data_IF_980539345097
#
_entry.id   IF_980539345097
#
_cell.length_a   1.000
_cell.length_b   1.000
_cell.length_c   1.000
_cell.angle_alpha   90.00
_cell.angle_beta   90.00
_cell.angle_gamma   90.00
#
_symmetry.space_group_name_H-M   'P 1'
#
loop_
_entity.id
_entity.type
_entity.pdbx_description
1 polymer ?
#
# COMPACT_ATOMS: atom_id res chain seq x y z
N UNK A 1 5.31 -10.61 18.82
CA UNK A 1 4.66 -11.06 17.80
C UNK A 1 5.87 -10.09 17.15
N UNK A 2 5.71 -10.88 15.88
CA UNK A 2 6.79 -10.41 15.05
C UNK A 2 5.61 -9.21 13.70
N UNK A 3 6.35 -8.44 13.18
CA UNK A 3 5.48 -7.58 12.07
C UNK A 3 6.23 -7.12 10.82
N UNK A 4 5.43 -7.49 10.11
CA UNK A 4 6.43 -7.12 8.16
C UNK A 4 5.27 -5.90 8.03
N UNK A 5 5.39 -5.01 7.46
CA UNK A 5 4.98 -3.80 7.63
C UNK A 5 5.16 -3.66 5.99
N UNK A 6 3.86 -4.55 4.88
CA UNK A 6 4.29 -4.30 3.63
C UNK A 6 3.91 -3.11 3.16
N UNK A 7 3.99 -1.87 3.51
CA UNK A 7 2.95 -0.48 2.76
C UNK A 7 3.82 0.74 3.78
N UNK A 8 4.74 1.07 3.52
CA UNK A 8 5.33 2.00 4.47
C UNK A 8 5.53 3.19 3.33
N UNK A 9 4.94 3.94 3.67
CA UNK A 9 5.89 5.49 2.27
C UNK A 9 7.58 6.19 3.15
N UNK A 10 7.81 6.13 1.93
CA UNK A 10 9.58 6.73 2.16
C UNK A 10 9.05 8.67 2.46
N UNK A 11 8.97 8.76 3.57
CA UNK A 11 9.39 10.49 4.11
C UNK A 11 8.41 11.18 3.40
N UNK A 12 7.28 10.26 2.75
CA UNK A 12 6.10 11.34 1.87
C UNK A 12 5.26 11.88 2.83
N UNK A 13 4.92 11.70 3.96
CA UNK A 13 4.41 13.13 4.92
C UNK A 13 5.47 13.91 5.77
N UNK A 14 6.39 13.79 6.07
CA UNK A 14 7.13 14.79 6.50
C UNK A 14 8.31 15.25 5.78
N UNK A 15 7.59 16.65 5.29
CA UNK A 15 8.77 17.22 4.70
C UNK A 15 9.38 18.18 5.70
N UNK A 16 9.81 17.95 6.55
CA UNK A 16 10.19 18.93 7.50
C UNK A 16 11.38 18.04 7.96
N UNK A 17 11.59 17.35 7.76
CA UNK A 17 12.88 16.00 8.45
C UNK A 17 13.35 15.24 6.97
N UNK A 18 14.87 14.81 7.18
CA UNK A 18 15.33 14.80 6.10
C UNK A 18 15.62 13.67 5.92
N UNK A 19 16.03 12.84 5.08
CA UNK A 19 15.80 11.38 4.84
C UNK A 19 16.47 10.38 5.82
N UNK A 20 17.78 10.85 6.40
CA UNK A 20 18.87 10.17 7.54
C UNK A 20 17.50 10.40 8.72
N UNK A 21 17.12 11.58 9.14
CA UNK A 21 16.70 11.33 10.44
C UNK A 21 14.98 10.82 9.90
N UNK A 22 14.17 10.68 9.38
CA UNK A 22 13.38 9.70 8.85
C UNK A 22 13.46 8.34 8.68
N UNK A 23 14.71 7.70 8.25
CA UNK A 23 15.16 6.63 8.59
C UNK A 23 15.27 6.21 9.92
N UNK A 24 16.03 7.00 10.75
CA UNK A 24 16.29 6.32 12.23
C UNK A 24 15.22 6.15 13.31
N UNK A 25 14.21 7.35 12.71
CA UNK A 25 13.26 7.40 13.63
C UNK A 25 11.78 6.41 12.95
N UNK A 26 12.61 5.92 11.86
CA UNK A 26 11.41 4.55 11.27
C UNK A 26 12.30 2.97 12.03
N UNK A 27 13.21 3.17 12.20
CA UNK A 27 14.29 2.09 12.64
C UNK A 27 13.58 1.74 14.08
N UNK A 28 14.03 2.90 14.87
CA UNK A 28 14.27 3.12 16.25
C UNK A 28 12.52 2.27 16.25
N UNK A 29 11.43 3.01 15.74
CA UNK A 29 9.73 2.60 15.53
C UNK A 29 9.97 1.16 15.73
N UNK A 30 10.47 0.49 14.54
CA UNK A 30 10.34 -0.83 14.11
C UNK A 30 10.93 -1.86 15.42
N UNK A 31 11.80 -1.39 15.84
CA UNK A 31 12.55 -1.59 17.30
C UNK A 31 11.84 -1.76 18.20
N UNK A 32 11.38 -0.90 18.44
CA UNK A 32 10.43 -0.38 19.89
C UNK A 32 8.89 -1.80 19.67
N UNK A 33 8.39 -1.86 18.48
CA UNK A 33 7.21 -2.47 17.84
C UNK A 33 7.51 -4.05 17.72
N UNK A 34 8.63 -4.21 17.38
CA UNK A 34 8.91 -5.69 16.97
C UNK A 34 8.69 -5.79 15.45
N UNK A 35 8.77 -4.90 14.82
CA UNK A 35 8.27 -4.58 13.34
C UNK A 35 9.98 -4.92 13.05
N UNK A 36 10.01 -6.35 12.15
CA UNK A 36 11.36 -6.83 11.47
C UNK A 36 11.88 -6.93 10.09
N UNK A 37 10.74 -6.62 9.15
CA UNK A 37 10.87 -5.51 7.81
C UNK A 37 9.52 -5.06 7.39
N UNK A 38 10.11 -4.14 6.94
CA UNK A 38 9.53 -2.54 5.84
C UNK A 38 9.39 -2.94 4.64
N UNK A 39 8.42 -3.21 3.61
CA UNK A 39 8.36 -2.68 2.49
C UNK A 39 8.27 -1.49 2.21
N UNK A 40 9.69 -1.04 2.11
CA UNK A 40 9.29 0.76 1.88
C UNK A 40 9.80 1.19 0.40
N UNK A 41 8.16 2.10 0.17
CA UNK A 41 7.71 2.69 -0.93
C UNK A 41 8.90 3.74 -1.69
N UNK A 42 9.17 3.88 -2.58
CA UNK A 42 10.21 5.02 -3.35
C UNK A 42 9.18 6.21 -3.48
N UNK A 43 9.57 7.13 -3.41
CA UNK A 43 9.16 8.16 -3.96
C UNK A 43 9.30 8.38 -6.16
N UNK A 44 8.47 9.06 -6.87
CA UNK A 44 8.71 8.81 -8.48
C UNK A 44 9.74 9.41 -8.66
N UNK A 45 10.40 9.02 -9.98
CA UNK A 45 11.80 9.53 -10.82
C UNK A 45 12.61 9.15 -10.11
N UNK A 46 13.58 9.33 -11.03
CA UNK A 46 14.84 8.75 -10.45
C UNK A 46 15.93 9.50 -8.71
N UNK A 47 15.65 10.40 -8.71
CA UNK A 47 15.98 10.95 -7.28
C UNK A 47 15.21 10.12 -6.21
N UNK A 48 13.85 9.94 -6.52
CA UNK A 48 13.12 8.88 -5.04
C UNK A 48 13.59 7.05 -5.01
N UNK A 49 13.91 7.03 -6.32
CA UNK A 49 14.62 5.98 -6.37
C UNK A 49 16.20 5.52 -5.64
N UNK A 50 17.11 6.87 -6.30
CA UNK A 50 17.88 6.98 -5.47
C UNK A 50 17.99 6.88 -3.76
N UNK A 51 17.36 7.90 -3.66
CA UNK A 51 16.85 7.67 -1.88
C UNK A 51 16.48 6.69 -1.36
N UNK A 52 15.73 5.77 -2.48
CA UNK A 52 15.12 4.39 -2.09
C UNK A 52 16.06 3.28 -1.48
N UNK A 53 16.93 3.47 -3.00
CA UNK A 53 18.29 2.61 -2.92
C UNK A 53 19.18 3.18 -1.72
N UNK A 54 19.55 4.02 -1.60
CA UNK A 54 20.47 4.49 -0.16
C UNK A 54 19.86 4.21 1.43
N UNK A 55 18.15 3.70 1.32
CA UNK A 55 17.77 4.05 2.29
C UNK A 55 17.95 2.52 2.82
N UNK A 56 17.59 1.20 1.49
CA UNK A 56 17.90 -0.32 1.53
C UNK A 56 19.50 -0.24 1.82
N UNK A 57 20.48 0.02 1.40
CA UNK A 57 21.89 -0.16 1.40
C UNK A 57 22.01 0.36 3.13
N UNK A 58 21.36 1.66 3.45
CA UNK A 58 21.64 1.71 5.03
C UNK A 58 21.06 0.36 5.92
N UNK A 59 20.21 -0.10 5.92
CA UNK A 59 18.99 -0.74 6.89
C UNK A 59 18.75 -2.28 5.72
N UNK A 60 20.15 -2.80 5.40
CA UNK A 60 19.30 -4.18 4.39
C UNK A 60 18.39 -5.70 5.17
N UNK A 61 18.79 -5.42 6.70
CA UNK A 61 18.28 -6.65 6.85
C UNK A 61 16.73 -5.94 7.67
N UNK A 62 16.10 -4.91 7.59
CA UNK A 62 14.82 -4.26 8.13
C UNK A 62 14.30 -4.17 7.00
N UNK A 63 14.53 -3.17 5.92
CA UNK A 63 14.10 -2.70 4.52
C UNK A 63 14.42 -3.41 3.54
N UNK A 64 12.75 -3.25 2.79
CA UNK A 64 12.60 -3.92 0.99
C UNK A 64 12.39 -2.63 0.36
N UNK A 65 13.19 -2.71 -0.78
CA UNK A 65 13.08 -1.32 -1.59
C UNK A 65 11.59 -2.07 -3.10
N UNK A 66 10.83 -1.00 -2.51
CA UNK A 66 9.70 -0.96 -3.65
C UNK A 66 9.63 0.56 -4.65
N UNK A 67 10.37 0.07 -6.16
CA UNK A 67 10.18 1.04 -6.52
C UNK A 67 8.81 1.80 -7.20
N UNK A 68 8.60 3.22 -7.53
CA UNK A 68 7.36 3.59 -8.05
C UNK A 68 7.37 3.66 -9.51
N UNK A 69 6.38 2.41 -10.00
CA UNK A 69 6.76 2.82 -11.74
C UNK A 69 4.79 3.63 -11.89
N UNK A 70 5.25 4.41 -12.87
CA UNK A 70 4.06 4.72 -13.76
C UNK A 70 4.06 4.55 -14.68
N UNK A 71 2.97 3.19 -14.99
CA UNK A 71 2.44 2.87 -16.17
C UNK A 71 2.62 3.04 -17.74
N UNK A 72 2.04 4.65 -17.81
CA UNK A 72 1.89 5.40 -19.09
C UNK A 72 3.12 6.31 -19.30
N UNK A 73 4.19 6.56 -18.36
CA UNK A 73 5.21 7.01 -18.15
C UNK A 73 6.54 6.65 -18.56
N UNK A 74 6.58 5.67 -17.63
CA UNK A 74 8.22 4.90 -17.65
C UNK A 74 7.95 3.65 -18.63
N UNK A 75 8.95 3.22 -19.02
CA UNK A 75 8.94 2.42 -19.51
C UNK A 75 9.62 0.90 -18.75
N UNK A 76 8.47 -0.18 -19.55
CA UNK A 76 8.89 -1.42 -18.89
C UNK A 76 10.47 -1.51 -18.62
N UNK A 77 11.33 -1.79 -19.35
CA UNK A 77 12.61 -1.48 -18.67
C UNK A 77 12.92 -1.20 -17.44
N UNK A 78 12.69 -0.08 -17.29
CA UNK A 78 12.73 0.63 -15.69
C UNK A 78 12.38 -0.14 -14.56
N UNK A 79 11.74 -1.40 -14.53
CA UNK A 79 11.59 -2.87 -13.92
C UNK A 79 12.99 -3.41 -13.62
N UNK A 80 13.38 -3.63 -14.72
CA UNK A 80 15.02 -4.67 -14.71
C UNK A 80 15.73 -3.65 -14.08
N UNK A 81 15.91 -2.46 -14.16
CA UNK A 81 16.79 -1.62 -13.34
C UNK A 81 16.56 -1.77 -11.84
N UNK A 82 14.78 -1.72 -11.61
CA UNK A 82 15.00 -2.11 -10.32
C UNK A 82 15.13 -3.31 -9.22
N UNK A 83 14.96 -4.39 -10.29
CA UNK A 83 15.94 -5.76 -10.00
C UNK A 83 16.80 -5.59 -10.00
N UNK A 84 17.90 -5.14 -10.53
CA UNK A 84 19.34 -4.80 -10.53
C UNK A 84 19.71 -3.94 -10.04
N UNK A 85 18.87 -3.14 -8.76
CA UNK A 85 19.59 -2.01 -7.93
C UNK A 85 19.14 -2.98 -6.46
N UNK A 86 18.35 -4.20 -6.38
CA UNK A 86 18.13 -4.79 -5.42
C UNK A 86 16.61 -4.72 -4.95
N UNK A 87 15.60 -3.58 -5.72
CA UNK A 87 14.39 -3.74 -5.13
C UNK A 87 13.34 -5.44 -5.32
N UNK A 88 12.82 -5.26 -4.58
CA UNK A 88 11.78 -6.68 -4.63
C UNK A 88 10.32 -5.90 -5.48
N UNK A 89 9.99 -4.85 -5.46
CA UNK A 89 8.96 -4.67 -5.96
C UNK A 89 8.48 -3.36 -6.50
N UNK A 90 7.46 -3.38 -7.00
CA UNK A 90 6.97 -2.19 -7.52
C UNK A 90 5.69 -1.30 -6.71
N UNK A 91 5.70 -0.32 -6.73
CA UNK A 91 4.64 0.33 -6.40
C UNK A 91 3.69 1.17 -7.29
N UNK A 92 2.03 0.84 -7.61
CA UNK A 92 1.76 1.76 -8.58
C UNK A 92 0.63 2.62 -8.66
N UNK A 93 0.26 3.37 -9.12
CA UNK A 93 -0.81 4.33 -8.63
C UNK A 93 -1.29 5.32 -9.46
N UNK A 94 -2.35 5.57 -9.87
CA UNK A 94 -2.76 6.68 -10.62
C UNK A 94 -2.65 6.37 -12.34
N UNK A 95 -2.71 5.31 -12.81
CA UNK A 95 -2.75 5.43 -14.49
C UNK A 95 -3.63 5.88 -14.70
N UNK A 96 -3.31 6.20 -16.40
CA UNK A 96 -4.83 6.57 -17.66
C UNK A 96 -5.10 6.09 -17.70
N UNK A 97 -5.46 4.45 -17.66
CA UNK A 97 -5.97 3.51 -18.50
C UNK A 97 -6.67 2.57 -17.06
N UNK A 98 -7.47 1.66 -17.19
CA UNK A 98 -7.52 0.90 -16.25
C UNK A 98 -6.34 0.29 -16.14
N UNK A 99 -6.35 -0.46 -14.89
CA UNK A 99 -5.13 -1.67 -14.71
C UNK A 99 -4.97 -2.52 -15.41
N UNK A 100 -5.79 -3.30 -15.83
CA UNK A 100 -5.55 -4.20 -16.62
C UNK A 100 -5.66 -4.36 -18.28
N UNK A 101 -6.04 -2.95 -18.75
CA UNK A 101 -5.32 -2.55 -19.93
C UNK A 101 -4.39 -3.16 -20.66
N UNK A 102 -4.80 -4.02 -22.20
CA UNK A 102 -3.82 -4.56 -22.13
C UNK A 102 -2.38 -3.97 -23.15
N UNK A 103 -2.69 -2.07 -22.84
CA UNK A 103 -1.34 -1.72 -23.08
C UNK A 103 -0.19 -1.12 -21.68
N UNK A 104 -0.60 -1.93 -20.69
CA UNK A 104 0.34 -2.35 -19.56
C UNK A 104 1.04 -3.79 -19.22
N UNK A 105 0.43 -4.69 -20.42
CA UNK A 105 0.86 -6.10 -19.90
C UNK A 105 2.47 -6.49 -20.21
N UNK A 106 3.13 -5.66 -20.80
CA UNK A 106 4.36 -5.47 -21.01
C UNK A 106 4.94 -5.40 -19.93
N UNK A 107 4.60 -4.35 -18.71
CA UNK A 107 5.34 -4.03 -17.62
C UNK A 107 5.09 -5.24 -16.58
N UNK A 108 3.34 -6.13 -16.58
CA UNK A 108 3.46 -7.54 -16.07
C UNK A 108 4.31 -8.73 -16.20
N UNK A 109 4.61 -8.25 -17.51
CA UNK A 109 5.31 -9.95 -18.45
C UNK A 109 6.80 -8.98 -17.28
N UNK A 110 7.32 -7.77 -17.81
CA UNK A 110 8.25 -7.87 -17.03
C UNK A 110 8.15 -8.03 -15.82
N UNK A 111 7.14 -7.41 -15.00
CA UNK A 111 7.62 -8.01 -13.50
C UNK A 111 7.56 -9.42 -12.94
N UNK A 112 6.98 -10.11 -13.35
CA UNK A 112 6.62 -11.84 -12.91
C UNK A 112 8.05 -12.53 -13.69
N UNK A 113 8.56 -12.04 -14.67
CA UNK A 113 9.63 -12.33 -15.45
C UNK A 113 11.08 -11.89 -14.21
N UNK A 114 11.14 -10.82 -13.74
CA UNK A 114 12.11 -10.42 -12.81
C UNK A 114 11.54 -10.77 -11.61
N UNK A 115 10.85 -11.46 -11.07
CA UNK A 115 10.43 -12.12 -9.96
C UNK A 115 9.90 -10.62 -8.75
N UNK A 116 9.30 -10.12 -9.34
CA UNK A 116 9.07 -8.94 -8.90
C UNK A 116 7.59 -8.42 -8.26
N UNK A 117 7.26 -8.23 -7.42
CA UNK A 117 5.97 -8.36 -6.72
C UNK A 117 5.42 -6.98 -6.91
N UNK A 118 4.06 -6.74 -7.19
CA UNK A 118 3.49 -5.84 -7.54
C UNK A 118 2.57 -4.86 -6.25
N UNK A 119 2.69 -3.97 -5.67
CA UNK A 119 1.80 -3.50 -4.39
C UNK A 119 0.83 -2.16 -5.65
N UNK A 120 -0.51 -2.52 -5.75
CA UNK A 120 -1.53 -1.55 -6.37
C UNK A 120 -1.88 -0.62 -5.28
N UNK A 121 -2.16 0.77 -5.29
CA UNK A 121 -3.37 1.54 -4.86
C UNK A 121 -4.75 0.71 -5.51
N UNK A 122 -5.25 0.65 -3.99
CA UNK A 122 -6.72 0.20 -5.09
C UNK A 122 -8.19 1.09 -3.92
N UNK A 123 -8.96 1.02 -5.08
CA UNK A 123 -10.38 1.93 -4.44
C UNK A 123 -10.09 3.48 -4.43
N UNK A 124 -10.68 4.32 -3.99
CA UNK A 124 -10.74 5.68 -3.79
C UNK A 124 -9.45 6.25 -3.61
N UNK A 125 -9.06 7.37 -4.56
CA UNK A 125 -7.58 8.25 -4.44
C UNK A 125 -8.19 9.03 -2.95
N UNK A 126 -8.50 8.55 -1.69
CA UNK A 126 -8.29 9.39 -0.40
C UNK A 126 -6.92 10.72 -0.24
N UNK A 127 -7.59 11.02 0.64
CA UNK A 127 -6.26 11.79 1.26
C UNK A 127 -6.87 12.44 2.71
N UNK A 128 -5.56 12.74 3.02
CA UNK A 128 -5.66 13.30 4.70
C UNK A 128 -7.05 14.06 4.96
N UNK A 129 -7.86 14.74 3.58
CA UNK A 129 -9.01 15.75 3.98
C UNK A 129 -10.09 14.97 3.13
N UNK A 130 -10.42 13.48 4.21
CA UNK A 130 -12.07 13.20 4.60
C UNK A 130 -12.40 14.06 5.10
N UNK A 131 -13.24 14.69 4.85
CA UNK A 131 -13.92 15.90 5.61
C UNK A 131 -14.90 15.48 6.61
N UNK A 132 -15.86 14.22 5.47
CA UNK A 132 -16.41 13.64 6.80
C UNK A 132 -16.05 12.82 7.96
N UNK A 133 -14.60 12.12 8.15
CA UNK A 133 -14.07 11.67 9.27
C UNK A 133 -13.27 12.62 10.04
N UNK A 134 -12.51 13.73 9.25
CA UNK A 134 -11.44 14.50 9.62
C UNK A 134 -9.91 13.73 9.24
N UNK A 135 -8.80 14.47 9.62
CA UNK A 135 -7.78 14.28 9.77
C UNK A 135 -7.01 13.37 10.82
N UNK A 136 -7.99 13.72 11.84
CA UNK A 136 -7.21 13.15 12.91
C UNK A 136 -8.14 12.96 13.78
N UNK A 137 -8.25 11.65 14.31
CA UNK A 137 -8.94 11.17 15.71
C UNK A 137 -9.66 11.42 15.80
N UNK A 138 -10.99 10.54 15.30
CA UNK A 138 -12.32 10.24 15.56
C UNK A 138 -13.76 11.47 15.33
N UNK A 139 -12.84 12.51 14.93
CA UNK A 139 -14.48 13.70 14.58
C UNK A 139 -14.86 14.03 13.76
N UNK A 140 -15.84 13.58 13.32
CA UNK A 140 -16.80 13.59 12.01
C UNK A 140 -16.41 15.26 11.86
N UNK A 141 -16.14 15.81 10.90
CA UNK A 141 -16.05 17.24 9.86
C UNK A 141 -17.38 17.62 9.28
N UNK A 142 -17.91 18.43 9.44
CA UNK A 142 -19.08 18.86 8.65
C UNK A 142 -18.02 19.46 6.94
N UNK A 143 -18.29 19.24 6.03
CA UNK A 143 -17.91 19.79 4.99
C UNK A 143 -17.64 21.02 4.99
N UNK A 144 -16.48 21.21 4.22
CA UNK A 144 -16.19 22.76 4.42
C UNK A 144 -17.24 23.64 3.68
N UNK A 145 -17.12 24.84 4.65
CA UNK A 145 -18.24 25.72 3.06
C UNK A 145 -17.73 27.77 3.11
N UNK A 146 -18.45 28.62 2.30
CA UNK A 146 -18.13 29.68 2.37
C UNK A 146 -16.25 29.22 1.87
N UNK A 147 -15.12 30.44 2.27
CA UNK A 147 -14.33 30.41 2.23
C UNK A 147 -13.90 29.42 1.93
N UNK A 148 -13.65 28.73 3.00
CA UNK A 148 -13.25 26.99 2.91
C UNK A 148 -12.90 26.57 1.99
N UNK A 149 -14.49 26.51 1.48
CA UNK A 149 -15.10 25.44 0.20
C UNK A 149 -13.65 26.50 -0.95
N UNK A 150 -14.51 27.32 -1.18
CA UNK A 150 -14.06 28.08 -1.97
C UNK A 150 -11.91 27.65 -2.57
N UNK A 151 -11.62 27.69 -1.37
CA UNK A 151 -10.08 27.10 -1.10
C UNK A 151 -9.90 26.05 -1.45
N UNK A 152 -10.82 24.70 -1.01
CA UNK A 152 -10.22 23.36 -1.22
C UNK A 152 -10.90 23.53 -2.31
N UNK A 153 -11.54 23.82 -3.13
CA UNK A 153 -11.99 23.55 -4.48
C UNK A 153 -10.88 24.18 -5.85
N UNK A 154 -10.32 25.54 -5.16
CA UNK A 154 -9.13 26.08 -5.97
C UNK A 154 -8.01 25.18 -5.58
N UNK A 155 -7.70 24.53 -4.57
CA UNK A 155 -6.66 23.87 -4.36
C UNK A 155 -6.73 22.18 -5.63
N UNK A 156 -8.05 21.95 -5.27
CA UNK A 156 -8.28 20.32 -6.00
C UNK A 156 -8.12 21.14 -7.56
N UNK A 157 -8.27 21.76 -7.93
CA UNK A 157 -8.35 22.65 -9.20
C UNK A 157 -6.66 22.86 -9.67
N UNK A 158 -5.89 23.34 -8.82
CA UNK A 158 -5.04 23.69 -9.24
C UNK A 158 -4.02 22.00 -9.39
N UNK A 159 -4.48 21.38 -8.47
CA UNK A 159 -3.72 19.78 -8.44
C UNK A 159 -4.70 19.11 -9.74
N UNK A 160 -5.68 19.05 -10.36
CA UNK A 160 -6.07 18.30 -11.24
C UNK A 160 -5.47 19.17 -12.19
N UNK A 161 -4.71 20.25 -12.57
CA UNK A 161 -4.63 20.90 -14.12
C UNK A 161 -3.05 20.32 -13.94
N UNK A 162 -2.36 19.95 -12.97
CA UNK A 162 -1.02 19.27 -13.32
C UNK A 162 -0.97 18.21 -13.17
N UNK A 163 -1.95 17.59 -13.62
CA UNK A 163 -2.38 15.75 -13.18
C UNK A 163 -2.60 14.95 -14.28
N UNK A 164 -3.44 15.81 -15.56
CA UNK A 164 -4.12 15.56 -16.99
C UNK A 164 -4.86 14.43 -16.26
N UNK A 165 -5.08 13.67 -16.40
CA UNK A 165 -5.99 12.13 -16.43
C UNK A 165 -5.67 11.24 -15.54
N UNK A 166 -4.48 11.04 -14.97
CA UNK A 166 -4.14 9.88 -14.12
C UNK A 166 -4.11 9.77 -12.64
N UNK A 167 -5.60 10.64 -12.13
CA UNK A 167 -5.94 10.05 -10.53
C UNK A 167 -7.48 10.05 -10.80
N UNK A 168 -7.62 9.19 -11.99
CA UNK A 168 -9.47 8.93 -11.59
C UNK A 168 -9.10 7.69 -10.98
N UNK A 169 -10.69 7.46 -9.27
CA UNK A 169 -10.21 6.57 -8.87
C UNK A 169 -11.13 5.02 -9.65
N UNK A 170 -11.60 5.85 -10.51
CA UNK A 170 -12.44 4.83 -11.17
C UNK A 170 -11.52 3.81 -11.86
N UNK A 171 -10.23 3.80 -12.38
CA UNK A 171 -9.13 2.87 -13.00
C UNK A 171 -8.34 2.21 -11.91
N UNK A 172 -8.80 2.46 -10.88
CA UNK A 172 -7.77 1.45 -9.60
C UNK A 172 -8.73 0.51 -9.12
N UNK A 173 -10.11 0.25 -9.58
CA UNK A 173 -10.70 -0.54 -9.00
C UNK A 173 -9.97 -1.82 -8.71
N UNK A 174 -10.77 -2.84 -7.31
CA UNK A 174 -9.68 -3.91 -6.78
C UNK A 174 -10.15 -5.04 -8.37
N UNK A 175 -11.59 -4.91 -8.83
CA UNK A 175 -11.66 -5.78 -9.62
C UNK A 175 -10.73 -5.91 -10.97
N UNK A 176 -10.29 -5.01 -11.05
CA UNK A 176 -9.36 -5.13 -12.50
C UNK A 176 -7.83 -6.07 -12.26
N UNK A 177 -7.60 -5.89 -11.08
CA UNK A 177 -6.55 -7.11 -10.13
C UNK A 177 -7.03 -8.41 -11.01
N UNK A 178 -8.39 -8.70 -11.23
CA UNK A 178 -8.96 -10.58 -11.15
C UNK A 178 -8.26 -10.42 -12.83
N UNK A 179 -8.02 -9.53 -13.48
CA UNK A 179 -7.77 -10.01 -14.82
C UNK A 179 -5.96 -10.01 -14.75
N UNK A 180 -5.48 -9.05 -14.30
CA UNK A 180 -4.03 -9.02 -13.95
C UNK A 180 -3.69 -10.74 -13.27
N UNK A 181 -4.33 -11.08 -12.43
CA UNK A 181 -4.06 -11.82 -11.54
C UNK A 181 -4.18 -13.55 -12.47
N UNK A 182 -5.17 -13.28 -13.27
CA UNK A 182 -5.51 -14.34 -14.43
C UNK A 182 -4.39 -14.68 -15.13
N UNK A 183 -3.99 -13.28 -15.89
CA UNK A 183 -2.89 -12.95 -17.43
C UNK A 183 -2.28 -13.66 -17.04
N UNK A 184 -1.26 -13.41 -15.75
CA UNK A 184 -0.21 -13.16 -14.99
C UNK A 184 -0.14 -13.91 -13.61
N UNK A 185 -0.20 -15.52 -13.47
CA UNK A 185 -0.48 -16.11 -12.21
C UNK A 185 0.42 -16.44 -11.37
N UNK A 186 2.19 -16.53 -12.00
CA UNK A 186 3.01 -16.49 -11.11
C UNK A 186 3.83 -15.03 -10.41
N UNK A 187 2.90 -13.91 -10.69
CA UNK A 187 2.71 -12.59 -10.10
C UNK A 187 2.58 -12.60 -8.94
N UNK A 188 3.06 -12.18 -7.93
CA UNK A 188 2.11 -11.62 -6.42
C UNK A 188 1.73 -10.17 -6.75
N UNK A 189 0.39 -10.05 -6.06
CA UNK A 189 -0.16 -8.68 -6.64
C UNK A 189 -0.59 -8.57 -4.83
N UNK A 190 -0.45 -7.28 -4.38
CA UNK A 190 -0.66 -7.01 -3.64
C UNK A 190 -1.83 -5.41 -3.77
N UNK A 191 -3.34 -5.36 -3.65
CA UNK A 191 -4.03 -4.63 -3.70
C UNK A 191 -4.05 -3.74 -2.30
N UNK A 192 -3.79 -2.66 -2.17
CA UNK A 192 -3.85 -1.95 -1.10
C UNK A 192 -5.58 -1.27 -0.39
N UNK A 193 -5.48 -1.12 0.92
CA UNK A 193 -7.03 -0.71 1.39
C UNK A 193 -7.93 -1.91 1.39
N UNK A 194 -7.77 -3.09 1.37
CA UNK A 194 -8.91 -4.32 0.87
C UNK A 194 -9.49 -3.59 0.20
N UNK A 195 -9.58 -3.10 -0.98
CA UNK A 195 -9.82 -2.40 -2.30
C UNK A 195 -10.92 -1.57 -2.12
N UNK A 196 -10.62 -0.78 -0.50
CA UNK A 196 -11.75 0.44 -0.05
C UNK A 196 -12.57 1.33 -1.46
N UNK A 197 -13.86 1.89 -1.64
CA UNK A 197 -15.00 0.91 -0.70
C UNK A 197 -15.44 0.16 -0.73
N UNK A 198 -14.34 -1.08 -2.45
CA UNK A 198 -15.27 -2.23 -2.83
C UNK A 198 -14.78 -3.67 -2.10
N UNK A 199 -14.72 -3.10 -0.70
CA UNK A 199 -14.26 -4.60 0.22
C UNK A 199 -14.90 -5.83 -0.48
N UNK A 200 -16.17 -6.15 -0.64
CA UNK A 200 -16.30 -7.51 -1.21
C UNK A 200 -16.09 -7.92 -2.59
N UNK A 201 -16.14 -7.17 -3.52
CA UNK A 201 -15.17 -7.52 -4.62
C UNK A 201 -13.32 -7.62 -4.45
N UNK A 202 -13.04 -7.17 -3.37
CA UNK A 202 -11.47 -7.34 -3.44
C UNK A 202 -11.21 -8.75 -2.68
N UNK A 203 -12.37 -8.86 -1.34
CA UNK A 203 -12.69 -9.89 -0.75
C UNK A 203 -12.89 -11.74 -1.97
N UNK A 204 -13.61 -11.12 -2.62
CA UNK A 204 -13.97 -12.41 -4.07
C UNK A 204 -13.28 -12.56 -4.73
N UNK A 205 -12.50 -11.76 -5.30
CA UNK A 205 -11.18 -12.07 -6.35
C UNK A 205 -10.10 -12.69 -5.39
N UNK A 206 -9.81 -12.22 -4.34
CA UNK A 206 -8.87 -13.03 -3.78
C UNK A 206 -8.75 -14.07 -2.82
N UNK A 207 -9.93 -14.86 -3.15
CA UNK A 207 -10.43 -16.28 -2.65
C UNK A 207 -10.10 -16.81 -4.07
N UNK A 208 -10.20 -16.36 -5.64
CA UNK A 208 -9.79 -17.46 -6.37
C UNK A 208 -8.79 -16.95 -6.94
N UNK A 209 -8.02 -16.22 -6.64
CA UNK A 209 -6.57 -16.05 -7.27
C UNK A 209 -5.15 -16.25 -6.49
N UNK A 210 -4.42 -17.12 -6.81
CA UNK A 210 -3.47 -17.40 -5.70
C UNK A 210 -2.50 -16.54 -4.96
N UNK A 211 -2.12 -16.23 -5.86
CA UNK A 211 -1.22 -14.93 -5.62
C UNK A 211 -1.47 -13.86 -5.54
N UNK A 212 -3.03 -12.91 -5.56
CA UNK A 212 -3.68 -12.07 -4.96
C UNK A 212 -3.78 -11.70 -3.65
N UNK A 213 -3.38 -10.70 -3.13
CA UNK A 213 -3.86 -10.25 -1.94
C UNK A 213 -3.81 -9.34 -1.70
N UNK A 214 -4.12 -8.46 -0.27
CA UNK A 214 -4.78 -7.54 -0.28
C UNK A 214 -4.34 -7.23 1.10
N UNK A 215 -3.89 -5.25 1.59
CA UNK A 215 -3.05 -5.14 2.33
C UNK A 215 -4.89 -4.62 3.31
N UNK A 216 -4.32 -4.54 4.53
CA UNK A 216 -5.78 -3.49 5.62
C UNK A 216 -4.99 -2.32 5.92
N UNK A 217 -4.16 -1.53 4.91
CA UNK A 217 -3.67 -0.05 5.42
C UNK A 217 -5.08 0.62 5.19
N UNK A 218 -4.84 2.07 5.38
CA UNK A 218 -5.70 2.98 5.45
C UNK A 218 -6.36 3.71 6.35
N UNK A 219 -5.56 3.26 7.46
CA UNK A 219 -5.85 4.44 8.44
C UNK A 219 -7.42 3.92 8.85
N UNK A 220 -7.36 4.92 10.25
CA UNK A 220 -8.52 4.36 11.28
C UNK A 220 -10.60 4.05 10.38
N UNK A 221 -10.53 5.12 9.20
CA UNK A 221 -11.78 4.85 8.24
C UNK A 221 -11.91 3.64 7.76
N UNK A 222 -10.56 3.02 7.27
CA UNK A 222 -10.84 1.62 6.16
C UNK A 222 -10.20 0.46 7.19
N UNK A 223 -10.14 1.08 8.70
CA UNK A 223 -9.78 -0.30 9.65
C UNK A 223 -11.82 -0.29 10.38
N UNK A 224 -12.00 0.71 10.41
CA UNK A 224 -13.24 1.34 10.99
C UNK A 224 -14.09 -0.07 10.02
N UNK A 225 -14.46 0.66 8.73
CA UNK A 225 -14.98 0.10 7.76
C UNK A 225 -14.86 -1.83 7.66
N UNK A 226 -13.85 -1.91 7.88
CA UNK A 226 -13.12 -3.68 7.89
C UNK A 226 -13.84 -4.06 9.16
N UNK A 227 -13.39 -3.57 9.97
CA UNK A 227 -14.38 -4.30 11.28
C UNK A 227 -15.63 -4.26 10.96
N UNK A 228 -16.66 -3.30 11.19
CA UNK A 228 -18.06 -3.12 11.14
C UNK A 228 -18.75 -4.01 10.00
N UNK A 229 -17.90 -3.97 8.35
CA UNK A 229 -18.72 -4.80 7.80
C UNK A 229 -18.21 -6.06 8.05
N UNK A 230 -17.88 -6.77 8.78
CA UNK A 230 -17.32 -7.84 9.34
C UNK A 230 -16.42 -8.78 8.09
N UNK A 231 -15.56 -8.27 7.38
CA UNK A 231 -15.11 -8.85 6.21
C UNK A 231 -13.97 -10.50 6.32
N UNK A 232 -13.50 -9.70 7.40
CA UNK A 232 -12.29 -10.91 8.22
C UNK A 232 -13.29 -11.86 8.60
N UNK A 233 -12.61 -13.22 7.93
CA UNK A 233 -13.51 -14.22 8.46
C UNK A 233 -14.67 -15.06 7.70
N UNK A 234 -15.26 -13.66 7.40
CA UNK A 234 -16.53 -13.93 6.70
C UNK A 234 -16.57 -14.03 5.31
N UNK A 235 -15.63 -12.90 4.32
CA UNK A 235 -15.63 -12.98 3.35
C UNK A 235 -14.32 -13.07 2.69
N UNK A 236 -13.33 -12.85 3.50
CA UNK A 236 -11.66 -12.96 3.41
C UNK A 236 -10.87 -13.53 4.43
N UNK A 237 -10.32 -14.96 4.31
CA UNK A 237 -9.01 -15.29 5.04
C UNK A 237 -8.00 -14.60 5.62
N UNK A 238 -7.54 -14.82 7.05
CA UNK A 238 -5.99 -14.55 7.19
C UNK A 238 -5.20 -14.64 6.23
N UNK A 239 -5.06 -15.78 5.50
CA UNK A 239 -4.23 -16.31 4.40
C UNK A 239 -4.07 -15.35 3.10
N UNK A 240 -4.77 -14.71 3.06
CA UNK A 240 -5.12 -13.33 2.14
C UNK A 240 -4.75 -12.22 2.26
N UNK A 241 -4.57 -12.12 3.74
CA UNK A 241 -4.07 -10.70 4.45
C UNK A 241 -3.09 -10.26 4.11
N UNK A 242 -2.34 -8.83 4.63
CA UNK A 242 -1.23 -8.74 4.75
C UNK A 242 -1.26 -7.34 5.37
N UNK A 243 -0.49 -7.53 6.53
CA UNK A 243 -0.46 -6.00 7.53
C UNK A 243 0.35 -5.14 6.42
N UNK A 244 -0.14 -3.74 6.06
CA UNK A 244 0.54 -2.41 5.93
C UNK A 244 -0.03 -1.20 6.27
N UNK A 245 0.59 -0.19 6.74
CA UNK A 245 0.76 0.66 7.66
C UNK A 245 -0.21 1.87 6.73
N UNK A 246 0.69 1.88 5.87
CA UNK A 246 0.29 3.16 4.56
C UNK A 246 0.42 4.59 5.39
N UNK A 247 1.83 4.15 6.36
CA UNK A 247 1.75 5.61 7.01
C UNK A 247 3.20 5.48 7.35
N UNK A 248 3.98 6.88 8.26
CA UNK A 248 5.19 6.98 8.77
C UNK A 248 5.53 5.74 9.78
N UNK A 249 6.62 6.41 10.89
CA UNK A 249 7.12 5.78 12.06
C UNK A 249 6.02 6.40 13.06
N UNK A 250 5.47 7.97 12.88
CA UNK A 250 4.38 8.50 13.55
C UNK A 250 3.56 8.00 14.53
N UNK A 251 2.85 6.87 13.08
CA UNK A 251 1.64 6.21 13.41
C UNK A 251 1.35 4.73 13.29
N UNK A 252 2.90 4.01 13.24
CA UNK A 252 3.05 2.46 12.97
C UNK A 252 2.81 1.99 14.07
N UNK A 253 2.77 2.37 15.74
CA UNK A 253 2.91 2.07 16.76
C UNK A 253 1.44 1.74 16.87
N UNK A 254 0.66 3.13 17.15
CA UNK A 254 -0.86 3.08 16.80
C UNK A 254 -1.24 1.73 16.05
N UNK A 255 -1.79 2.24 15.10
CA UNK A 255 -1.73 1.20 13.54
C UNK A 255 -1.68 0.03 14.04
N UNK A 256 -0.32 -0.44 14.52
CA UNK A 256 -0.51 -2.16 15.07
C UNK A 256 -1.12 -2.47 16.26
N UNK A 257 -0.85 -1.44 17.25
CA UNK A 257 -1.97 -1.88 18.28
C UNK A 257 -3.51 -2.06 18.23
N UNK A 258 -3.91 -1.17 17.41
CA UNK A 258 -5.08 -0.68 17.11
C UNK A 258 -5.57 -2.02 16.32
N UNK A 259 -4.92 -2.41 14.93
CA UNK A 259 -5.16 -3.86 14.64
C UNK A 259 -5.37 -5.16 15.38
N UNK A 260 -4.24 -5.35 16.02
CA UNK A 260 -3.94 -5.99 17.22
C UNK A 260 -5.32 -6.44 17.95
N UNK A 261 -5.62 -5.45 18.70
CA UNK A 261 -7.04 -5.71 19.45
C UNK A 261 -8.20 -5.39 18.65
N UNK A 262 -8.27 -4.70 17.47
CA UNK A 262 -9.15 -5.56 16.30
C UNK A 262 -9.04 -6.88 16.16
N UNK A 263 -8.64 -7.91 16.02
CA UNK A 263 -8.14 -9.19 15.96
C UNK A 263 -8.18 -9.91 17.08
N UNK A 264 -7.54 -9.53 18.53
CA UNK A 264 -8.42 -10.35 19.45
C UNK A 264 -9.85 -10.35 19.92
N UNK A 265 -10.60 -8.89 19.34
CA UNK A 265 -12.35 -8.80 19.37
C UNK A 265 -12.74 -9.62 18.23
N UNK A 266 -11.84 -9.69 17.27
CA UNK A 266 -12.58 -11.15 16.35
C UNK A 266 -12.66 -12.16 16.56
N UNK A 267 -11.41 -12.63 17.52
CA UNK A 267 -11.25 -13.73 18.06
C UNK A 267 -10.54 -14.65 17.08
N UNK A 268 -9.68 -13.80 16.44
CA UNK A 268 -8.47 -14.25 15.31
C UNK A 268 -7.53 -14.87 16.84
N UNK A 269 -7.06 -16.48 16.28
CA UNK A 269 -6.09 -16.67 16.88
C UNK A 269 -4.82 -16.19 16.83
N UNK A 270 -3.32 -16.36 17.76
CA UNK A 270 -2.50 -15.75 17.66
C UNK A 270 -1.81 -16.38 15.87
N UNK A 271 -1.99 -17.46 15.59
CA UNK A 271 -1.55 -18.14 14.26
C UNK A 271 -1.88 -17.23 13.48
N UNK A 272 -3.39 -16.94 13.57
CA UNK A 272 -4.20 -16.39 11.81
C UNK A 272 -3.44 -14.89 11.55
N UNK A 273 -3.33 -14.61 13.32
CA UNK A 273 -2.62 -12.71 13.42
C UNK A 273 -1.33 -12.70 12.82
N UNK A 274 -0.51 -13.74 13.17
CA UNK A 274 0.83 -14.18 12.49
C UNK A 274 1.01 -13.89 10.63
N UNK A 275 -0.31 -14.74 10.41
CA UNK A 275 -0.66 -14.44 9.17
C UNK A 275 -0.87 -13.37 8.29
N UNK A 276 -1.41 -12.41 8.58
CA UNK A 276 -1.65 -11.16 8.44
C UNK A 276 -0.41 -10.54 9.04
N UNK A 277 0.02 -10.29 10.41
CA UNK A 277 0.96 -9.40 10.46
C UNK A 277 2.76 -9.72 9.66
N UNK A 278 2.95 -11.31 9.62
CA UNK A 278 3.83 -11.57 8.79
C UNK A 278 4.36 -12.48 7.97
N UNK A 279 3.44 -13.64 8.01
CA UNK A 279 3.81 -15.12 7.04
C UNK A 279 3.62 -14.50 5.87
N UNK A 280 2.69 -14.10 5.65
CA UNK A 280 1.89 -13.71 4.62
C UNK A 280 2.75 -13.18 3.26
N UNK A 281 3.29 -11.70 4.25
CA UNK A 281 4.41 -10.67 3.22
C UNK A 281 5.54 -10.98 3.72
N UNK A 282 6.49 -12.11 3.91
CA UNK A 282 7.06 -12.85 4.30
C UNK A 282 7.84 -14.05 2.89
N UNK A 283 6.13 -14.57 2.88
CA UNK A 283 6.27 -15.91 1.80
C UNK A 283 5.71 -14.82 0.42
N UNK A 284 5.13 -14.00 0.39
CA UNK A 284 5.31 -12.61 -1.13
C UNK A 284 6.93 -12.29 -1.36
N UNK A 285 7.27 -12.06 -0.24
CA UNK A 285 8.55 -11.29 -0.63
C UNK A 285 9.63 -12.59 -0.77
N UNK A 286 9.76 -13.72 -0.36
CA UNK A 286 10.68 -14.70 -0.31
C UNK A 286 11.67 -14.09 0.95
N UNK A 287 10.80 -14.31 2.11
CA UNK A 287 12.22 -13.67 3.46
C UNK A 287 12.05 -15.33 4.07
N UNK A 288 13.10 -16.15 4.01
CA UNK A 288 13.14 -17.13 5.02
C UNK A 288 12.53 -17.04 6.44
N UNK A 289 12.27 -17.47 7.46
CA UNK A 289 12.02 -17.64 8.68
C UNK A 289 13.52 -17.73 9.28
#
# INVERSE_FOLDING_TARGET
MRVFDAHVHNFWWDRSQNAEGFLEALSDTAQEIGTVKIALLGNPGKTGHDALQAAIEKYPDLLIGMGWLRLDEDPPSLIDEFADRGFRGIKILGPYRNYDDEAYYRHYEKAQARGMRILFHTGILGGSNDYLMGSSEDAWKAPPTGAEEEEYVARMARQARGRQFGHSSARMQPIYLDTIAFAFPELYLIGAHLGWPDYRTACAIARWRPRLFFDISGGDVVRRHIIDGGYIMNEIRPEKLVYGSDSDHRRMKRDVEEWKKAFDSMGLSADEQDLIFYRNAARIFGIED
#
